data_IF_248869234637
#
_entry.id   IF_248869234637
#
_cell.length_a   1.000
_cell.length_b   1.000
_cell.length_c   1.000
_cell.angle_alpha   90.00
_cell.angle_beta   90.00
_cell.angle_gamma   90.00
#
_symmetry.space_group_name_H-M   'P 1'
#
loop_
_entity.id
_entity.type
_entity.pdbx_description
1 polymer ?
#
# COMPACT_ATOMS: atom_id res chain seq x y z
N UNK A 1 48.90 -3.49 88.75
CA UNK A 1 49.63 -3.88 87.07
C UNK A 1 48.80 -4.55 85.65
N UNK A 2 47.95 -5.56 86.65
CA UNK A 2 46.81 -5.93 85.35
C UNK A 2 45.98 -4.90 85.14
N UNK A 3 45.48 -4.40 86.05
CA UNK A 3 44.24 -3.56 85.86
C UNK A 3 44.78 -2.15 84.93
N UNK A 4 45.78 -1.66 84.81
CA UNK A 4 46.21 -0.72 83.85
C UNK A 4 46.35 -1.13 82.60
N UNK A 5 46.61 -2.78 82.35
CA UNK A 5 46.92 -2.80 81.22
C UNK A 5 45.95 -2.78 80.58
N UNK A 6 44.67 -3.46 81.52
CA UNK A 6 43.04 -4.40 81.23
C UNK A 6 42.62 -2.36 80.49
N UNK A 7 43.24 -1.71 80.93
CA UNK A 7 42.66 0.35 80.51
C UNK A 7 43.14 0.33 79.38
N UNK A 8 44.51 0.53 79.21
CA UNK A 8 45.08 0.56 78.08
C UNK A 8 44.54 -0.70 76.93
N UNK A 9 44.29 -1.80 76.67
CA UNK A 9 43.92 -2.71 76.03
C UNK A 9 42.64 -2.40 75.98
N UNK A 10 41.52 -2.22 76.99
CA UNK A 10 40.08 -1.48 76.55
C UNK A 10 40.43 -0.29 75.71
N UNK A 11 41.10 0.68 75.83
CA UNK A 11 41.48 1.94 75.13
C UNK A 11 41.31 1.88 73.80
N UNK A 12 42.76 0.71 73.47
CA UNK A 12 42.87 0.62 72.39
C UNK A 12 41.99 -0.05 71.67
N UNK A 13 41.34 -1.23 72.50
CA UNK A 13 40.05 -1.54 71.21
C UNK A 13 39.16 -0.41 70.95
N UNK A 14 39.07 0.44 72.19
CA UNK A 14 37.93 1.77 71.82
C UNK A 14 38.14 2.72 70.49
N UNK A 15 39.21 2.49 70.42
CA UNK A 15 39.98 3.61 69.76
C UNK A 15 40.02 3.08 68.35
N UNK A 16 40.24 1.89 68.18
CA UNK A 16 39.80 0.78 67.10
C UNK A 16 38.81 0.51 66.46
N UNK A 17 37.96 0.58 67.55
CA UNK A 17 36.12 0.42 67.00
C UNK A 17 36.00 1.86 66.53
N UNK A 18 36.25 2.72 66.84
CA UNK A 18 36.04 4.20 66.68
C UNK A 18 36.01 4.42 65.03
N UNK A 19 38.11 4.05 64.72
CA UNK A 19 38.43 4.10 63.47
C UNK A 19 37.96 3.32 62.88
N UNK A 20 37.12 1.88 63.29
CA UNK A 20 36.96 0.76 62.04
C UNK A 20 35.34 1.80 61.75
N UNK A 21 34.39 2.13 62.50
CA UNK A 21 33.18 2.78 62.12
C UNK A 21 33.41 4.11 61.54
N UNK A 22 34.52 4.79 61.46
CA UNK A 22 34.54 5.96 60.56
C UNK A 22 35.25 5.66 59.29
N UNK A 23 36.03 4.62 59.31
CA UNK A 23 36.53 4.02 57.69
C UNK A 23 35.45 3.49 57.09
N UNK A 24 34.34 3.04 57.80
CA UNK A 24 33.13 2.09 56.94
C UNK A 24 32.01 2.75 57.05
N UNK A 25 31.95 4.26 57.09
CA UNK A 25 31.14 5.20 56.77
C UNK A 25 32.17 6.16 56.16
N UNK A 26 32.99 6.20 55.75
CA UNK A 26 33.69 7.05 54.25
C UNK A 26 33.98 5.91 52.95
N UNK A 27 34.24 4.86 53.60
CA UNK A 27 33.40 3.48 52.36
C UNK A 27 32.08 4.03 51.74
N UNK A 28 31.28 3.48 52.91
CA UNK A 28 29.93 4.11 52.21
C UNK A 28 29.54 5.18 51.60
N UNK A 29 29.93 6.19 52.15
CA UNK A 29 29.97 7.14 51.55
C UNK A 29 30.58 7.50 50.03
N UNK A 30 31.67 7.05 50.06
CA UNK A 30 32.48 7.15 48.30
C UNK A 30 31.92 5.88 47.48
N UNK A 31 31.22 4.65 47.86
CA UNK A 31 30.24 4.09 47.24
C UNK A 31 29.03 4.83 46.58
N UNK A 32 28.62 5.47 47.58
CA UNK A 32 27.01 6.24 47.49
C UNK A 32 27.16 7.69 46.10
N UNK A 33 28.28 7.94 46.80
CA UNK A 33 29.07 8.84 45.26
C UNK A 33 29.14 8.15 44.19
N UNK A 34 29.89 7.45 43.76
CA UNK A 34 30.39 6.53 43.01
C UNK A 34 28.71 6.22 41.87
N UNK A 35 27.39 5.73 43.10
CA UNK A 35 26.38 5.04 42.64
C UNK A 35 25.78 6.29 41.58
N UNK A 36 26.10 7.49 42.42
CA UNK A 36 25.26 8.77 41.72
C UNK A 36 25.72 9.21 40.74
N UNK A 37 26.91 8.93 40.72
CA UNK A 37 27.77 9.33 39.42
C UNK A 37 27.25 8.25 37.83
N UNK A 38 27.31 6.64 38.24
CA UNK A 38 26.70 6.04 37.44
C UNK A 38 25.62 6.14 36.41
N UNK A 39 24.85 6.38 37.90
CA UNK A 39 23.05 6.69 37.55
C UNK A 39 23.24 8.06 36.67
N UNK A 40 23.85 9.32 36.84
CA UNK A 40 23.77 10.24 35.71
C UNK A 40 24.42 9.66 34.97
N UNK A 41 25.44 8.49 34.15
CA UNK A 41 26.08 8.51 32.92
C UNK A 41 25.03 7.90 32.18
N UNK A 42 24.18 6.98 33.24
CA UNK A 42 23.49 6.20 32.48
C UNK A 42 22.53 6.64 32.01
N UNK A 43 21.93 7.85 32.71
CA UNK A 43 20.52 8.49 32.03
C UNK A 43 20.81 9.48 31.29
N UNK A 44 22.01 9.99 31.34
CA UNK A 44 22.53 10.58 29.72
C UNK A 44 22.54 9.81 28.75
N UNK A 45 23.32 8.67 28.58
CA UNK A 45 23.43 7.51 28.04
C UNK A 45 22.44 7.04 27.24
N UNK A 46 20.92 7.02 27.78
CA UNK A 46 19.76 6.64 27.88
C UNK A 46 19.02 7.70 26.80
N UNK A 47 18.90 8.80 27.58
CA UNK A 47 18.34 9.67 27.13
C UNK A 47 18.91 9.98 25.56
N UNK A 48 20.34 10.25 25.29
CA UNK A 48 20.66 10.39 23.97
C UNK A 48 20.38 8.59 23.06
N UNK A 49 20.23 8.20 23.80
CA UNK A 49 19.62 6.50 22.66
C UNK A 49 18.83 6.85 22.13
N UNK A 50 17.52 7.29 23.02
CA UNK A 50 16.09 7.38 22.82
C UNK A 50 16.07 8.72 21.92
N UNK A 51 16.85 9.70 21.97
CA UNK A 51 16.70 10.91 20.79
C UNK A 51 17.05 10.24 19.53
N UNK A 52 17.94 9.43 19.34
CA UNK A 52 18.51 8.92 18.76
C UNK A 52 18.10 7.61 17.28
N UNK A 53 17.21 6.97 18.31
CA UNK A 53 15.93 6.02 17.84
C UNK A 53 15.26 6.65 17.01
N UNK A 54 14.83 7.85 18.16
CA UNK A 54 13.67 8.50 17.47
C UNK A 54 13.67 9.38 15.76
N UNK A 55 15.29 9.80 15.94
CA UNK A 55 15.82 10.42 14.55
C UNK A 55 16.18 9.25 13.51
N UNK A 56 16.40 8.10 14.32
CA UNK A 56 16.62 7.14 12.98
C UNK A 56 15.57 6.45 12.47
N UNK A 57 14.56 6.53 13.03
CA UNK A 57 12.77 6.03 12.32
C UNK A 57 12.28 6.23 11.81
N UNK A 58 12.76 8.37 12.25
CA UNK A 58 11.92 9.33 11.29
C UNK A 58 13.08 9.22 10.08
N UNK A 59 14.01 8.98 10.30
CA UNK A 59 15.14 8.84 8.64
C UNK A 59 14.84 7.63 7.71
N UNK A 60 14.99 6.51 8.62
CA UNK A 60 13.91 5.50 8.01
C UNK A 60 13.16 5.60 7.06
N UNK A 61 11.75 5.83 7.86
CA UNK A 61 10.49 6.37 7.63
C UNK A 61 10.14 7.22 6.24
N UNK A 62 11.29 8.08 5.97
CA UNK A 62 11.34 9.26 5.06
C UNK A 62 12.24 8.77 3.91
N UNK A 63 13.12 7.74 4.05
CA UNK A 63 13.50 6.45 3.57
C UNK A 63 12.92 6.08 2.57
N UNK A 64 12.15 4.87 3.19
CA UNK A 64 11.30 3.97 2.93
C UNK A 64 10.01 4.64 1.87
N UNK A 65 9.75 5.57 2.96
CA UNK A 65 8.26 6.52 1.68
C UNK A 65 8.68 6.89 0.17
N UNK A 66 10.52 7.46 0.39
CA UNK A 66 11.14 7.66 -1.04
C UNK A 66 11.93 6.57 -1.80
N UNK A 67 11.46 5.28 -1.10
CA UNK A 67 11.83 4.47 -2.41
C UNK A 67 11.28 3.79 -3.41
N UNK A 68 11.10 3.23 -4.49
CA UNK A 68 10.48 2.69 -5.14
C UNK A 68 9.47 1.96 -4.94
N UNK A 69 9.12 0.96 -3.90
CA UNK A 69 8.24 0.61 -3.13
C UNK A 69 6.63 1.62 -3.23
N UNK A 70 6.98 2.61 -2.85
CA UNK A 70 5.90 3.67 -2.50
C UNK A 70 5.93 4.16 -3.82
N UNK A 71 6.84 4.97 -4.61
CA UNK A 71 6.96 5.80 -5.70
C UNK A 71 6.38 4.49 -6.80
N UNK A 72 7.02 3.28 -6.78
CA UNK A 72 6.79 2.90 -8.36
C UNK A 72 6.40 1.24 -8.11
N UNK A 73 5.08 1.25 -7.00
CA UNK A 73 4.85 -0.40 -6.53
C UNK A 73 4.50 -1.21 -7.91
N UNK A 74 4.86 -2.27 -7.25
CA UNK A 74 4.90 -3.20 -8.48
C UNK A 74 3.43 -3.65 -8.95
N UNK A 75 2.29 -3.46 -8.36
CA UNK A 75 1.02 -3.08 -8.24
C UNK A 75 0.70 -2.46 -9.11
N UNK A 76 1.19 -1.21 -9.54
CA UNK A 76 1.34 -0.53 -10.99
C UNK A 76 1.62 -1.18 -11.84
N UNK A 77 2.66 -1.59 -12.06
CA UNK A 77 3.65 -2.09 -12.88
C UNK A 77 2.36 -3.96 -13.22
N UNK A 78 1.85 -4.46 -11.90
CA UNK A 78 1.63 -5.67 -12.88
C UNK A 78 -0.55 -4.97 -13.53
N UNK A 79 -0.88 -3.82 -12.96
CA UNK A 79 -2.04 -3.41 -13.30
C UNK A 79 -2.20 -2.83 -14.87
N UNK A 80 -1.05 -2.51 -15.12
CA UNK A 80 -0.70 -1.90 -16.92
C UNK A 80 -0.14 -3.35 -18.02
N UNK A 81 0.08 -3.98 -17.45
CA UNK A 81 -0.10 -5.42 -18.14
C UNK A 81 -1.15 -5.66 -18.38
N UNK A 82 -2.55 -6.25 -17.00
CA UNK A 82 -3.91 -6.50 -17.27
C UNK A 82 -4.26 -5.86 -18.07
N UNK A 83 -4.28 -4.33 -17.71
CA UNK A 83 -4.72 -3.33 -18.60
C UNK A 83 -4.64 -3.63 -19.96
N UNK A 84 -3.14 -3.33 -20.49
CA UNK A 84 -2.73 -3.82 -21.65
C UNK A 84 -3.29 -4.92 -22.55
N UNK A 85 -3.27 -6.16 -21.60
CA UNK A 85 -3.84 -7.42 -22.16
C UNK A 85 -5.49 -7.43 -22.30
N UNK A 86 -5.87 -6.87 -21.66
CA UNK A 86 -7.97 -6.31 -21.46
C UNK A 86 -7.90 -5.70 -22.83
N UNK A 87 -7.11 -4.50 -23.07
CA UNK A 87 -7.26 -3.30 -24.24
C UNK A 87 -6.94 -4.32 -25.60
N UNK A 88 -6.23 -5.09 -25.39
CA UNK A 88 -5.84 -6.20 -26.76
C UNK A 88 -6.97 -7.29 -26.42
N UNK A 89 -7.55 -7.58 -25.81
CA UNK A 89 -8.79 -8.49 -26.13
C UNK A 89 -10.04 -7.82 -26.79
N UNK A 90 -10.59 -6.42 -26.07
CA UNK A 90 -11.30 -5.54 -26.52
C UNK A 90 -11.08 -5.10 -28.27
N UNK A 91 -10.12 -4.78 -28.76
CA UNK A 91 -9.39 -4.78 -29.91
C UNK A 91 -9.78 -6.29 -31.15
N UNK A 92 -9.46 -6.98 -30.49
CA UNK A 92 -9.48 -8.58 -31.26
C UNK A 92 -11.08 -8.96 -31.16
N UNK A 93 -11.72 -8.80 -30.03
CA UNK A 93 -13.07 -9.04 -30.26
C UNK A 93 -14.07 -7.70 -30.86
N UNK A 94 -13.37 -6.97 -30.85
CA UNK A 94 -14.62 -6.24 -31.50
C UNK A 94 -13.92 -6.33 -33.50
N UNK A 95 -12.61 -6.43 -33.36
CA UNK A 95 -12.20 -6.93 -35.17
C UNK A 95 -13.24 -8.29 -35.40
N UNK A 96 -13.04 -9.59 -34.28
CA UNK A 96 -13.39 -10.54 -34.91
C UNK A 96 -14.96 -10.27 -35.61
N UNK A 97 -15.55 -9.62 -34.47
CA UNK A 97 -16.79 -9.14 -34.66
C UNK A 97 -17.33 -8.41 -35.66
N UNK A 98 -16.45 -7.65 -36.18
CA UNK A 98 -17.24 -7.10 -37.84
C UNK A 98 -16.62 -7.71 -38.72
N UNK A 99 -15.25 -8.32 -38.74
CA UNK A 99 -15.17 -9.80 -39.58
C UNK A 99 -16.07 -11.06 -39.52
N UNK A 100 -16.72 -10.72 -38.56
CA UNK A 100 -17.90 -12.10 -39.26
C UNK A 100 -18.77 -11.57 -39.87
N UNK A 101 -19.62 -10.28 -39.14
CA UNK A 101 -20.34 -9.44 -39.80
C UNK A 101 -20.16 -9.34 -40.99
N UNK A 102 -19.11 -8.83 -41.72
CA UNK A 102 -18.49 -8.82 -43.00
C UNK A 102 -18.68 -9.95 -43.52
N UNK A 103 -17.96 -10.94 -43.11
CA UNK A 103 -18.21 -12.17 -44.12
C UNK A 103 -19.59 -12.69 -44.01
N UNK A 104 -20.53 -12.79 -42.89
CA UNK A 104 -22.10 -12.98 -43.05
C UNK A 104 -22.73 -11.83 -44.55
N UNK A 105 -22.08 -10.41 -44.59
CA UNK A 105 -22.84 -9.59 -45.63
C UNK A 105 -21.97 -10.06 -47.06
N UNK A 106 -21.10 -10.66 -47.06
CA UNK A 106 -20.41 -10.56 -48.30
C UNK A 106 -20.69 -12.18 -48.76
N UNK A 107 -21.15 -13.26 -48.04
CA UNK A 107 -21.81 -14.23 -48.48
C UNK A 107 -23.63 -14.06 -49.04
N UNK A 108 -24.45 -13.19 -47.77
CA UNK A 108 -25.56 -13.01 -48.71
C UNK A 108 -25.46 -11.89 -49.76
N UNK A 109 -24.28 -11.10 -50.04
CA UNK A 109 -23.82 -10.15 -51.48
C UNK A 109 -23.82 -11.29 -52.52
N UNK A 110 -22.87 -12.20 -52.28
CA UNK A 110 -22.95 -13.32 -53.37
C UNK A 110 -24.27 -14.39 -53.59
N UNK A 111 -24.65 -14.84 -52.91
CA UNK A 111 -26.28 -15.10 -52.82
C UNK A 111 -27.57 -14.43 -53.64
N UNK A 112 -27.27 -13.35 -53.29
CA UNK A 112 -28.38 -12.60 -54.53
C UNK A 112 -27.77 -12.16 -55.90
N UNK A 113 -26.36 -11.87 -56.26
CA UNK A 113 -26.24 -11.61 -57.73
C UNK A 113 -24.59 -12.35 -57.75
N UNK A 114 -24.79 -13.77 -58.10
CA UNK A 114 -24.40 -15.19 -58.41
C UNK A 114 -23.76 -14.31 -59.53
N UNK A 115 -21.77 -14.65 -59.62
CA UNK A 115 -21.16 -14.64 -60.44
C UNK A 115 -20.98 -15.48 -61.72
N UNK A 116 -21.24 -14.80 -63.10
CA UNK A 116 -21.04 -15.96 -63.87
C UNK A 116 -20.62 -17.14 -64.60
N UNK A 117 -19.18 -17.18 -63.55
CA UNK A 117 -18.40 -18.10 -63.73
C UNK A 117 -19.00 -19.28 -62.30
N UNK A 118 -19.54 -18.93 -61.45
CA UNK A 118 -20.39 -20.00 -60.25
C UNK A 118 -21.18 -20.98 -60.76
N UNK A 119 -21.29 -21.89 -61.79
CA UNK A 119 -21.51 -22.78 -62.03
C UNK A 119 -21.73 -23.95 -61.02
N UNK A 120 -22.41 -23.99 -59.55
CA UNK A 120 -23.09 -24.65 -59.03
C UNK A 120 -22.71 -25.38 -58.19
N UNK A 121 -21.02 -25.57 -57.87
CA UNK A 121 -20.31 -25.94 -56.78
C UNK A 121 -19.42 -24.75 -55.96
N UNK A 122 -20.05 -23.76 -54.92
CA UNK A 122 -19.29 -23.57 -54.00
C UNK A 122 -19.87 -23.44 -52.85
N UNK A 123 -19.64 -24.37 -52.05
CA UNK A 123 -20.55 -25.09 -51.19
C UNK A 123 -20.40 -23.59 -49.97
N UNK A 124 -21.30 -22.97 -49.58
CA UNK A 124 -21.75 -22.20 -48.72
C UNK A 124 -21.88 -22.71 -47.05
N UNK A 125 -20.47 -23.34 -47.03
CA UNK A 125 -20.74 -23.82 -45.74
C UNK A 125 -19.68 -22.41 -44.48
N UNK A 126 -20.56 -22.17 -43.54
CA UNK A 126 -20.05 -20.87 -42.62
C UNK A 126 -18.71 -21.48 -41.82
N UNK A 127 -18.15 -21.17 -41.10
CA UNK A 127 -16.99 -21.37 -40.02
C UNK A 127 -17.70 -21.30 -39.09
N UNK A 128 -17.26 -22.08 -37.86
CA UNK A 128 -17.83 -22.49 -36.84
C UNK A 128 -18.98 -21.51 -35.79
N UNK A 129 -19.30 -20.17 -36.23
CA UNK A 129 -20.08 -19.61 -35.66
C UNK A 129 -21.33 -19.37 -36.71
N UNK A 130 -21.25 -19.74 -38.11
CA UNK A 130 -21.95 -19.28 -38.80
C UNK A 130 -23.66 -19.94 -38.77
N UNK A 131 -24.44 -19.24 -40.05
CA UNK A 131 -25.91 -18.99 -40.25
C UNK A 131 -26.54 -19.51 -41.43
N UNK A 132 -25.71 -19.87 -42.40
CA UNK A 132 -26.07 -20.28 -43.14
C UNK A 132 -25.94 -22.24 -43.05
N UNK A 133 -27.03 -22.56 -42.45
CA UNK A 133 -27.31 -23.81 -42.14
C UNK A 133 -27.67 -25.12 -43.00
N UNK A 134 -28.37 -24.19 -44.18
CA UNK A 134 -28.82 -25.14 -45.61
C UNK A 134 -28.69 -24.53 -46.93
N UNK A 135 -28.31 -24.56 -48.11
CA UNK A 135 -28.47 -23.86 -49.09
C UNK A 135 -29.13 -25.00 -50.04
N UNK A 136 -30.60 -25.08 -50.25
CA UNK A 136 -31.02 -25.29 -51.24
C UNK A 136 -30.94 -25.49 -52.65
N UNK A 137 -30.69 -26.16 -53.30
CA UNK A 137 -29.78 -26.00 -55.07
C UNK A 137 -31.46 -26.10 -55.54
N UNK A 138 -32.49 -26.17 -54.74
CA UNK A 138 -33.52 -25.96 -55.76
C UNK A 138 -34.03 -24.55 -55.83
N UNK A 139 -33.46 -23.99 -54.91
CA UNK A 139 -33.84 -22.37 -54.62
C UNK A 139 -33.02 -21.45 -54.65
N UNK A 140 -33.04 -20.59 -56.00
CA UNK A 140 -31.67 -19.50 -56.49
C UNK A 140 -31.63 -18.20 -55.43
N UNK A 141 -32.01 -18.62 -54.33
CA UNK A 141 -32.08 -17.55 -53.07
C UNK A 141 -31.85 -18.28 -51.98
N UNK A 142 -30.65 -17.50 -50.82
CA UNK A 142 -30.81 -18.34 -49.49
C UNK A 142 -31.94 -18.24 -48.88
N UNK A 143 -31.92 -19.78 -48.23
CA UNK A 143 -32.91 -19.87 -47.72
C UNK A 143 -32.63 -19.97 -46.15
N UNK A 144 -33.06 -18.64 -45.25
CA UNK A 144 -32.55 -18.18 -43.78
C UNK A 144 -33.70 -19.14 -43.32
N UNK A 145 -33.56 -19.57 -42.01
CA UNK A 145 -34.57 -20.33 -41.51
C UNK A 145 -35.44 -19.35 -40.88
N UNK A 146 -35.09 -18.10 -40.78
CA UNK A 146 -35.53 -17.04 -39.75
C UNK A 146 -36.15 -15.65 -41.02
N UNK A 147 -36.44 -14.55 -40.26
CA UNK A 147 -36.32 -13.60 -41.12
C UNK A 147 -35.36 -12.96 -40.89
N UNK A 148 -35.14 -11.90 -41.89
CA UNK A 148 -33.99 -10.92 -42.18
C UNK A 148 -33.61 -9.85 -40.66
N UNK A 149 -34.70 -9.42 -40.26
CA UNK A 149 -34.97 -9.03 -38.69
C UNK A 149 -34.48 -9.57 -37.38
N UNK A 150 -34.80 -10.83 -37.57
CA UNK A 150 -34.49 -11.87 -36.58
C UNK A 150 -32.66 -11.86 -36.36
N UNK A 151 -32.72 -12.27 -37.71
CA UNK A 151 -30.90 -11.99 -38.03
C UNK A 151 -30.20 -10.54 -37.29
N UNK A 152 -30.51 -9.92 -37.49
CA UNK A 152 -30.31 -8.23 -37.38
C UNK A 152 -30.43 -8.23 -35.98
N UNK A 153 -31.42 -8.39 -35.10
CA UNK A 153 -31.93 -8.78 -34.12
C UNK A 153 -31.05 -9.26 -33.09
N UNK A 154 -30.37 -10.50 -33.58
CA UNK A 154 -29.54 -11.32 -32.48
C UNK A 154 -28.39 -10.70 -33.13
N UNK A 155 -27.75 -10.25 -34.32
CA UNK A 155 -26.49 -10.06 -34.01
C UNK A 155 -26.41 -8.50 -33.42
N UNK A 156 -27.38 -7.70 -33.16
CA UNK A 156 -27.88 -6.96 -32.07
C UNK A 156 -27.58 -7.38 -30.56
N UNK A 157 -28.09 -8.18 -30.08
CA UNK A 157 -27.89 -9.13 -29.09
C UNK A 157 -26.73 -9.44 -28.93
N UNK A 158 -25.68 -10.11 -29.67
CA UNK A 158 -24.38 -10.52 -30.12
C UNK A 158 -23.62 -9.51 -29.57
N UNK A 159 -23.58 -8.08 -29.97
CA UNK A 159 -22.64 -6.44 -29.55
C UNK A 159 -23.22 -6.63 -28.44
N UNK A 160 -24.02 -5.97 -28.05
CA UNK A 160 -24.56 -5.74 -26.74
C UNK A 160 -24.31 -6.40 -25.64
N UNK A 161 -24.09 -8.08 -25.92
CA UNK A 161 -23.93 -8.80 -24.78
C UNK A 161 -22.07 -8.56 -24.65
N UNK A 162 -21.24 -8.85 -26.12
CA UNK A 162 -20.07 -7.82 -25.95
C UNK A 162 -19.45 -7.03 -25.25
N UNK A 163 -20.42 -5.82 -25.76
CA UNK A 163 -19.84 -4.39 -24.90
C UNK A 163 -20.50 -4.59 -23.28
N UNK A 164 -21.44 -5.05 -22.85
CA UNK A 164 -21.63 -5.21 -21.45
C UNK A 164 -20.45 -6.17 -20.98
N UNK A 165 -20.29 -7.29 -21.39
CA UNK A 165 -19.00 -8.24 -20.86
C UNK A 165 -17.70 -7.08 -20.45
N UNK A 166 -17.77 -6.52 -21.48
CA UNK A 166 -15.98 -5.91 -21.19
C UNK A 166 -16.19 -4.49 -20.43
N UNK A 167 -17.66 -3.69 -20.60
CA UNK A 167 -17.94 -3.03 -19.36
C UNK A 167 -17.42 -3.49 -17.86
N UNK A 168 -18.36 -4.77 -17.64
CA UNK A 168 -18.15 -5.45 -16.31
C UNK A 168 -16.55 -5.88 -15.88
N UNK A 169 -15.54 -6.21 -17.79
CA UNK A 169 -14.37 -6.23 -17.23
C UNK A 169 -13.39 -5.39 -16.86
N UNK A 170 -13.91 -4.34 -17.40
CA UNK A 170 -13.51 -2.56 -17.15
C UNK A 170 -13.28 -2.20 -15.87
N UNK A 171 -15.08 -2.52 -15.48
CA UNK A 171 -15.14 -1.75 -14.26
C UNK A 171 -14.24 -2.91 -13.02
N UNK A 172 -14.28 -4.19 -13.56
CA UNK A 172 -13.55 -4.88 -12.28
C UNK A 172 -11.92 -4.89 -12.30
N UNK A 173 -11.41 -4.63 -13.39
CA UNK A 173 -10.24 -3.97 -13.70
C UNK A 173 -9.90 -2.70 -12.72
N UNK A 174 -10.44 -1.77 -13.02
CA UNK A 174 -10.42 -0.13 -12.21
C UNK A 174 -10.49 -0.70 -10.67
N UNK A 175 -11.63 -1.64 -10.32
CA UNK A 175 -11.93 -1.83 -8.61
C UNK A 175 -10.91 -1.99 -8.29
N UNK A 176 -9.82 -3.40 -8.99
CA UNK A 176 -8.87 -3.73 -8.43
C UNK A 176 -7.76 -3.49 -8.62
N UNK A 177 -7.53 -1.99 -9.03
CA UNK A 177 -6.27 -0.88 -9.15
C UNK A 177 -6.51 -0.14 -7.97
N UNK A 178 -8.34 0.24 -7.63
CA UNK A 178 -8.31 1.22 -7.12
C UNK A 178 -8.53 0.94 -5.40
N UNK A 179 -8.57 -0.64 -5.11
CA UNK A 179 -8.25 -1.55 -3.80
C UNK A 179 -6.43 -1.28 -3.51
N UNK A 180 -5.57 -1.69 -4.55
CA UNK A 180 -4.99 -1.85 -4.13
C UNK A 180 -3.97 -0.36 -4.30
N UNK A 181 -4.29 0.98 -4.40
CA UNK A 181 -3.72 1.68 -4.55
C UNK A 181 -4.06 2.60 -2.91
N UNK A 182 -5.43 2.36 -2.63
CA UNK A 182 -6.11 2.57 -1.74
C UNK A 182 -5.01 2.10 -0.48
N UNK A 183 -4.66 0.59 -0.63
CA UNK A 183 -3.79 0.02 0.62
C UNK A 183 -2.28 0.53 0.43
N UNK A 184 -1.98 1.16 -0.55
CA UNK A 184 -0.54 1.34 -0.92
C UNK A 184 -0.61 2.54 0.31
N UNK A 185 -1.86 3.31 0.06
CA UNK A 185 -1.72 4.82 1.04
C UNK A 185 -2.38 4.42 2.50
N UNK A 186 -3.06 3.58 2.94
CA UNK A 186 -3.22 3.07 4.16
C UNK A 186 -2.20 2.81 4.31
N UNK A 187 -0.88 1.71 3.96
CA UNK A 187 0.29 1.36 4.55
C UNK A 187 1.41 2.49 5.01
N UNK A 188 1.26 3.32 3.93
CA UNK A 188 2.01 4.79 4.49
C UNK A 188 1.78 5.56 5.65
N UNK A 189 -0.01 5.62 5.82
CA UNK A 189 -0.48 6.54 6.87
C UNK A 189 -0.12 5.78 8.70
N UNK A 190 0.27 4.49 7.83
CA UNK A 190 0.23 3.36 9.00
C UNK A 190 1.28 3.95 9.95
N UNK A 191 2.96 4.25 8.98
CA UNK A 191 4.05 4.55 9.08
C UNK A 191 4.03 6.07 9.75
N UNK A 192 2.67 7.12 9.47
CA UNK A 192 2.79 8.23 10.10
C UNK A 192 1.76 7.50 12.02
N UNK A 193 1.41 6.86 11.80
CA UNK A 193 0.95 6.83 13.17
C UNK A 193 1.86 5.86 13.74
N UNK A 194 2.52 5.03 13.15
CA UNK A 194 3.33 4.58 14.03
C UNK A 194 4.74 5.33 14.80
N UNK A 195 4.74 6.41 14.51
CA UNK A 195 5.84 7.15 14.21
C UNK A 195 5.40 8.13 15.50
N UNK A 196 4.07 8.66 15.32
CA UNK A 196 3.47 9.41 16.66
C UNK A 196 3.08 8.52 17.46
N UNK A 197 3.57 6.96 17.56
CA UNK A 197 3.37 6.29 18.69
C UNK A 197 4.78 6.05 19.09
N UNK A 198 5.57 5.84 18.42
CA UNK A 198 7.10 5.89 18.87
C UNK A 198 7.31 7.56 19.75
N UNK A 199 7.10 8.59 19.25
CA UNK A 199 7.02 9.73 19.70
C UNK A 199 6.47 10.02 21.12
N UNK A 200 5.11 9.57 21.34
CA UNK A 200 4.41 9.31 22.57
C UNK A 200 5.52 8.40 23.12
N UNK A 201 5.58 7.39 23.14
CA UNK A 201 6.87 6.56 24.26
C UNK A 201 8.03 7.20 24.16
N UNK A 202 8.68 7.70 23.63
CA UNK A 202 9.96 8.37 23.93
C UNK A 202 9.83 9.87 25.22
N UNK A 203 8.67 10.03 24.71
CA UNK A 203 8.40 11.17 25.49
C UNK A 203 7.32 11.15 26.72
N UNK A 204 6.59 10.11 26.85
CA UNK A 204 5.74 9.83 28.01
C UNK A 204 6.51 8.47 28.80
N UNK A 205 7.12 8.83 30.01
CA UNK A 205 7.29 7.53 30.55
C UNK A 205 6.34 6.40 31.33
N UNK A 206 5.89 4.87 31.27
CA UNK A 206 5.39 4.10 31.77
C UNK A 206 5.41 4.44 32.88
N UNK A 207 3.94 3.83 33.60
CA UNK A 207 3.98 4.33 34.91
C UNK A 207 4.60 3.24 36.01
N UNK A 208 5.21 1.91 35.12
CA UNK A 208 5.84 0.71 35.62
C UNK A 208 7.90 1.15 36.00
N UNK A 209 7.77 1.81 34.44
CA UNK A 209 8.98 2.49 34.35
C UNK A 209 9.65 3.51 35.61
N UNK A 210 8.60 4.53 35.91
CA UNK A 210 8.50 5.63 36.54
C UNK A 210 8.27 5.26 38.25
N UNK A 211 7.43 3.88 38.54
CA UNK A 211 7.66 3.21 40.04
C UNK A 211 8.91 2.82 40.30
N UNK A 212 9.88 2.31 39.46
CA UNK A 212 10.98 1.34 39.38
C UNK A 212 12.10 2.56 39.57
N UNK A 213 12.14 3.63 38.28
CA UNK A 213 13.08 4.71 38.80
C UNK A 213 13.10 5.67 40.25
N UNK A 214 11.98 5.51 40.53
CA UNK A 214 11.81 6.42 41.53
C UNK A 214 11.98 5.87 42.96
N UNK A 215 11.38 4.08 42.92
CA UNK A 215 12.28 2.92 43.93
C UNK A 215 13.74 3.61 44.04
N UNK A 216 14.26 3.25 43.13
CA UNK A 216 16.12 3.11 42.83
C UNK A 216 16.35 4.12 43.09
N UNK A 217 15.95 5.68 43.80
CA UNK A 217 16.05 6.67 44.02
C UNK A 217 16.15 6.94 45.71
N UNK A 218 17.75 7.31 45.90
CA UNK A 218 17.76 6.82 47.42
C UNK A 218 17.37 7.58 48.29
N UNK A 219 16.58 9.37 47.68
CA UNK A 219 16.59 10.17 48.20
C UNK A 219 14.90 11.34 47.26
N UNK A 220 14.18 10.78 47.17
CA UNK A 220 13.37 11.59 46.19
C UNK A 220 14.34 11.20 44.89
N UNK A 221 12.94 11.83 44.06
CA UNK A 221 13.55 11.34 42.61
C UNK A 221 14.72 12.22 42.06
N UNK A 222 15.78 11.82 42.17
CA UNK A 222 17.26 12.74 41.63
C UNK A 222 16.82 13.11 40.23
N UNK A 223 17.21 14.65 40.22
CA UNK A 223 16.53 15.29 39.26
C UNK A 223 17.27 14.95 37.07
N UNK A 224 18.42 13.84 37.87
CA UNK A 224 18.40 12.99 36.69
C UNK A 224 17.65 12.30 35.97
N UNK A 225 16.54 12.05 36.66
CA UNK A 225 15.58 11.10 36.21
C UNK A 225 14.16 11.34 35.88
N UNK A 226 14.61 12.91 36.22
CA UNK A 226 13.23 13.43 35.52
C UNK A 226 12.77 13.44 34.65
N UNK A 227 13.39 13.54 33.59
CA UNK A 227 13.25 13.27 32.21
C UNK A 227 12.78 11.85 31.61
N UNK A 228 12.60 10.59 32.28
CA UNK A 228 12.30 9.30 32.46
C UNK A 228 10.86 9.11 33.67
N UNK A 229 10.64 10.12 34.10
CA UNK A 229 9.67 10.28 35.49
C UNK A 229 8.33 10.75 35.04
N UNK A 230 8.92 12.05 34.14
CA UNK A 230 7.85 13.07 33.97
C UNK A 230 7.54 13.06 32.48
N UNK A 231 6.17 13.08 31.64
CA UNK A 231 5.70 13.12 30.52
C UNK A 231 6.61 15.05 29.91
N UNK A 232 7.29 14.83 29.02
CA UNK A 232 7.95 15.72 27.92
C UNK A 232 7.59 16.68 27.28
N UNK A 233 6.34 17.63 27.41
CA UNK A 233 5.43 18.05 26.57
C UNK A 233 6.04 18.77 25.53
N UNK A 234 7.07 19.84 25.97
CA UNK A 234 8.08 20.28 24.60
C UNK A 234 8.85 19.04 23.65
N UNK A 235 9.54 18.69 24.34
CA UNK A 235 10.35 17.25 23.49
C UNK A 235 9.37 16.61 22.40
N UNK A 236 7.69 16.42 23.08
CA UNK A 236 7.08 15.59 22.04
C UNK A 236 6.41 16.18 20.78
N UNK A 237 6.28 17.82 21.69
CA UNK A 237 5.89 18.76 20.31
C UNK A 237 6.89 18.77 19.22
N UNK A 238 8.51 19.27 19.74
CA UNK A 238 9.17 19.36 18.75
C UNK A 238 9.44 17.84 17.98
N UNK A 239 8.71 16.78 18.40
CA UNK A 239 9.37 15.41 17.82
C UNK A 239 8.17 15.07 16.32
N UNK A 240 6.57 15.30 17.00
CA UNK A 240 5.62 15.15 16.75
C UNK A 240 5.68 16.05 15.53
N UNK A 241 6.33 17.78 15.44
CA UNK A 241 6.34 18.66 14.61
C UNK A 241 7.37 18.67 13.52
N UNK A 242 8.39 17.76 13.74
CA UNK A 242 9.69 17.04 12.79
C UNK A 242 8.79 16.00 12.24
N UNK A 243 8.12 15.41 12.92
CA UNK A 243 7.39 14.30 12.14
C UNK A 243 6.33 14.66 10.67
N UNK A 244 5.88 15.61 11.20
CA UNK A 244 4.80 16.06 10.19
C UNK A 244 5.37 16.63 9.31
N UNK A 245 6.23 17.64 9.39
CA UNK A 245 6.85 18.55 8.33
C UNK A 245 7.91 17.44 7.55
N UNK A 246 8.52 17.01 7.70
CA UNK A 246 9.20 15.43 6.88
C UNK A 246 7.99 14.43 6.19
N UNK A 247 6.99 13.99 6.72
CA UNK A 247 6.61 12.70 6.51
C UNK A 247 4.60 13.32 5.69
N UNK A 248 4.09 14.47 6.20
CA UNK A 248 3.01 14.81 6.01
C UNK A 248 3.26 15.07 4.21
N UNK A 249 4.02 15.78 3.71
CA UNK A 249 4.37 15.88 2.39
C UNK A 249 4.55 14.66 1.65
N UNK A 250 5.62 13.94 1.98
CA UNK A 250 5.31 12.41 1.26
C UNK A 250 4.38 11.70 1.20
N UNK A 251 3.25 12.05 1.76
CA UNK A 251 1.73 11.45 2.02
C UNK A 251 1.02 11.69 1.60
N UNK A 252 1.06 13.04 1.20
CA UNK A 252 0.49 13.94 0.35
C UNK A 252 0.41 13.90 -1.10
N UNK A 253 1.84 13.38 -1.32
CA UNK A 253 2.81 13.02 -2.69
C UNK A 253 2.08 11.92 -3.43
N UNK A 254 2.21 10.68 -2.49
CA UNK A 254 1.88 9.13 -2.43
C UNK A 254 0.37 9.63 -2.68
N UNK A 255 -0.57 9.91 -1.82
CA UNK A 255 -2.38 10.19 -2.72
C UNK A 255 -2.05 10.56 -3.87
N UNK A 256 -1.51 11.37 -4.04
CA UNK A 256 -1.75 12.30 -5.45
C UNK A 256 -1.60 11.31 -6.33
N UNK A 257 -0.56 10.54 -6.63
CA UNK A 257 0.11 9.87 -7.24
C UNK A 257 -0.69 8.74 -7.35
N UNK A 258 -1.47 7.97 -6.36
CA UNK A 258 -2.18 6.80 -6.28
C UNK A 258 -3.81 7.67 -6.98
N UNK A 259 -3.84 9.16 -6.73
CA UNK A 259 -5.73 9.34 -7.57
C UNK A 259 -5.51 9.86 -8.72
N UNK A 260 -4.36 9.67 -8.93
CA UNK A 260 -3.89 10.08 -10.45
C UNK A 260 -3.70 8.72 -11.63
N UNK A 261 -3.15 7.88 -10.64
CA UNK A 261 -2.99 6.43 -11.55
C UNK A 261 -4.69 5.66 -11.56
N UNK A 262 -5.29 5.90 -10.66
CA UNK A 262 -6.87 5.33 -10.62
C UNK A 262 -7.64 6.25 -11.56
N UNK A 263 -7.22 7.28 -11.29
CA UNK A 263 -8.43 7.93 -12.50
C UNK A 263 -7.67 7.76 -13.94
N UNK A 264 -6.17 7.78 -14.05
CA UNK A 264 -5.96 7.30 -15.30
C UNK A 264 -6.57 6.19 -16.23
N UNK A 265 -6.72 5.17 -15.59
CA UNK A 265 -6.92 3.57 -15.59
C UNK A 265 -8.41 3.69 -15.56
N UNK A 266 -9.21 4.52 -14.77
CA UNK A 266 -10.44 4.76 -15.46
C UNK A 266 -10.76 5.23 -16.53
N UNK A 267 -10.25 6.43 -16.68
CA UNK A 267 -10.24 7.14 -17.99
C UNK A 267 -10.26 5.70 -19.76
N UNK A 268 -8.61 5.49 -19.13
CA UNK A 268 -8.12 4.52 -20.49
C UNK A 268 -9.44 3.77 -20.22
N UNK A 269 -9.69 3.04 -19.62
CA UNK A 269 -10.92 1.63 -19.96
C UNK A 269 -12.11 1.96 -20.68
N UNK A 270 -12.83 3.30 -20.08
CA UNK A 270 -14.02 4.02 -19.94
C UNK A 270 -13.57 4.42 -21.62
N UNK A 271 -12.27 5.21 -22.29
CA UNK A 271 -12.34 5.12 -23.45
C UNK A 271 -12.43 4.35 -24.64
N UNK A 272 -11.44 2.60 -23.93
CA UNK A 272 -11.79 1.93 -25.10
C UNK A 272 -12.93 1.10 -24.88
N UNK A 273 -13.59 1.00 -24.21
CA UNK A 273 -15.45 0.53 -23.89
C UNK A 273 -16.09 1.48 -24.64
N UNK A 274 -16.18 2.93 -24.52
CA UNK A 274 -16.57 3.86 -25.57
C UNK A 274 -16.24 3.56 -26.69
N UNK A 275 -15.14 3.43 -27.09
CA UNK A 275 -14.76 3.24 -28.16
C UNK A 275 -15.89 1.92 -29.47
N UNK A 276 -15.65 1.17 -28.50
CA UNK A 276 -15.93 -0.46 -28.74
C UNK A 276 -17.88 -0.31 -28.83
N UNK A 277 -18.39 0.42 -27.96
CA UNK A 277 -19.77 0.48 -27.87
C UNK A 277 -20.09 1.56 -29.24
N UNK A 278 -19.41 2.85 -29.64
CA UNK A 278 -19.28 3.71 -30.66
C UNK A 278 -19.67 2.83 -31.85
N UNK A 279 -18.36 1.96 -32.25
CA UNK A 279 -17.96 0.99 -33.16
C UNK A 279 -18.92 -0.24 -33.56
N UNK A 280 -19.52 -0.72 -32.31
CA UNK A 280 -20.30 -1.72 -32.43
C UNK A 280 -22.09 -1.61 -32.08
N UNK A 281 -22.79 -0.46 -31.57
CA UNK A 281 -23.89 -0.21 -31.49
C UNK A 281 -24.81 1.39 -31.73
N UNK A 282 -23.91 1.98 -32.24
CA UNK A 282 -24.14 3.75 -32.87
C UNK A 282 -23.89 3.75 -33.69
N UNK A 283 -22.78 3.11 -34.40
CA UNK A 283 -22.25 3.28 -35.65
C UNK A 283 -21.63 4.82 -35.97
N UNK A 284 -20.96 5.63 -35.46
CA UNK A 284 -20.07 6.68 -34.87
C UNK A 284 -18.70 6.48 -35.50
N UNK A 285 -18.43 5.13 -36.45
CA UNK A 285 -16.55 5.44 -36.22
C UNK A 285 -16.85 6.98 -36.99
N UNK A 286 -15.65 7.50 -35.76
CA UNK A 286 -14.70 8.72 -36.65
C UNK A 286 -13.12 7.38 -36.74
N UNK A 287 -13.37 7.37 -37.87
CA UNK A 287 -11.75 7.03 -38.26
C UNK A 287 -10.80 8.10 -38.09
N UNK A 288 -9.90 8.10 -37.28
CA UNK A 288 -8.57 9.03 -37.49
C UNK A 288 -7.43 8.16 -37.69
#
# INVERSE_FOLDING_TARGET
MAQRAIHDINEHLCKNQAGRKTLLAQLRCREILRQRHYSRQLADVYGVSLELMMRSSLQWAVTLLKTAYFRRPRCRMQALEKISQLVGSIRRDGTQFIGNVATTVQTLRRARDPQPMECGQVCGGTLPDGWLRSFDSCLFSPVFPVSPSEVTMEWRVKANVLVRNILVQCATVAEEVRIEEERLCEEAELILKELHALVQWVCQPEEKETEMLERASLHGVDDVYKRFTNANAALHAQFSGEVDTEVLPLLATIRHESEWFTSAVEVELNGQHGTLEGFLLTGRATFC
#
